data_IF_583825444442
#
_entry.id   IF_583825444442
#
_cell.length_a   1.000
_cell.length_b   1.000
_cell.length_c   1.000
_cell.angle_alpha   90.00
_cell.angle_beta   90.00
_cell.angle_gamma   90.00
#
_symmetry.space_group_name_H-M   'P 1'
#
loop_
_entity.id
_entity.type
_entity.pdbx_description
1 polymer ?
#
# COMPACT_ATOMS: atom_id res chain seq x y z
N UNK A 1 -12.35 0.94 -33.65
CA UNK A 1 -12.04 0.65 -33.24
C UNK A 1 -11.52 0.39 -32.67
N UNK A 2 -11.65 -0.39 -33.19
CA UNK A 2 -10.94 -0.44 -32.46
C UNK A 2 -10.60 -0.64 -32.00
N UNK A 3 -10.65 -0.78 -32.60
CA UNK A 3 -9.40 -1.63 -32.37
C UNK A 3 -8.62 -1.72 -32.28
N UNK A 4 -8.68 -1.19 -31.87
CA UNK A 4 -7.78 -1.20 -31.65
C UNK A 4 -7.86 -1.84 -30.76
N UNK A 5 -8.61 -1.52 -30.42
CA UNK A 5 -8.70 -2.47 -29.31
C UNK A 5 -8.14 -3.51 -29.30
N UNK A 6 -8.06 -3.95 -30.12
CA UNK A 6 -7.45 -4.48 -30.19
C UNK A 6 -6.17 -4.91 -29.57
N UNK A 7 -5.74 -3.70 -30.00
CA UNK A 7 -4.54 -3.98 -29.64
C UNK A 7 -4.17 -4.28 -28.41
N UNK A 8 -5.14 -4.46 -27.83
CA UNK A 8 -4.89 -4.91 -27.29
C UNK A 8 -5.15 -6.17 -27.15
N UNK A 9 -5.82 -6.66 -27.93
CA UNK A 9 -5.95 -7.82 -28.20
C UNK A 9 -6.38 -8.39 -27.24
N UNK A 10 -5.79 -8.44 -26.26
CA UNK A 10 -6.41 -8.64 -24.97
C UNK A 10 -7.20 -8.36 -24.48
N UNK A 11 -7.99 -7.72 -25.12
CA UNK A 11 -9.08 -6.88 -24.27
C UNK A 11 -10.51 -8.16 -24.90
N UNK A 12 -10.92 -8.55 -24.55
CA UNK A 12 -12.14 -9.21 -24.68
C UNK A 12 -13.95 -8.51 -24.27
N UNK A 13 -14.64 -8.24 -25.08
CA UNK A 13 -15.58 -7.54 -24.07
C UNK A 13 -16.69 -8.41 -23.70
N UNK A 14 -16.60 -9.42 -24.12
CA UNK A 14 -17.85 -10.32 -23.60
C UNK A 14 -17.29 -11.02 -22.13
N UNK A 15 -16.02 -10.97 -22.18
CA UNK A 15 -15.36 -11.62 -20.90
C UNK A 15 -15.35 -10.55 -19.50
N UNK A 16 -16.08 -10.95 -18.69
CA UNK A 16 -16.08 -10.22 -17.35
C UNK A 16 -14.63 -9.99 -16.73
N UNK A 17 -14.42 -8.83 -16.43
CA UNK A 17 -12.76 -8.51 -16.06
C UNK A 17 -12.74 -9.01 -15.06
N UNK A 18 -11.75 -9.74 -14.58
CA UNK A 18 -11.35 -10.68 -13.55
C UNK A 18 -10.18 -9.72 -13.06
N UNK A 19 -10.16 -10.34 -11.93
CA UNK A 19 -9.15 -9.73 -10.93
C UNK A 19 -8.86 -10.27 -9.91
N UNK A 20 -7.58 -10.87 -8.83
CA UNK A 20 -7.24 -11.04 -7.67
C UNK A 20 -6.86 -10.56 -7.14
N UNK A 21 -7.50 -10.54 -5.97
CA UNK A 21 -6.33 -9.41 -4.67
C UNK A 21 -6.09 -10.45 -3.66
N UNK A 22 -4.74 -10.04 -3.72
CA UNK A 22 -4.00 -10.95 -2.29
C UNK A 22 -4.50 -10.93 -1.38
N UNK A 23 -4.37 -12.10 -1.19
CA UNK A 23 -5.33 -12.21 0.42
C UNK A 23 -4.35 -11.14 1.84
N UNK A 24 -4.63 -10.74 2.52
CA UNK A 24 -4.16 -9.80 3.67
C UNK A 24 -3.66 -8.53 2.90
N UNK A 25 -3.46 -8.35 1.86
CA UNK A 25 -3.00 -6.89 1.24
C UNK A 25 -4.49 -5.54 1.02
N UNK A 26 -5.70 -6.12 1.31
CA UNK A 26 -6.96 -5.27 0.94
C UNK A 26 -6.69 -4.21 2.08
N UNK A 27 -6.32 -2.85 1.97
CA UNK A 27 -6.24 -2.03 2.62
C UNK A 27 -7.21 -0.57 2.10
N UNK A 28 -8.39 -0.38 3.22
CA UNK A 28 -8.93 0.96 2.47
C UNK A 28 -9.00 1.81 3.24
N UNK A 29 -8.31 3.29 2.57
CA UNK A 29 -8.13 3.94 3.40
C UNK A 29 -8.30 5.74 3.13
N UNK A 30 -9.54 5.25 2.31
CA UNK A 30 -10.26 6.60 2.10
C UNK A 30 -11.87 6.21 1.73
N UNK A 31 -12.75 6.84 1.84
CA UNK A 31 -14.65 6.46 1.54
C UNK A 31 -15.41 7.71 1.46
N UNK A 32 -16.22 7.42 0.57
CA UNK A 32 -16.70 8.14 0.76
C UNK A 32 -18.38 7.94 -0.09
N UNK A 33 -19.37 7.32 0.55
CA UNK A 33 -20.59 7.26 -0.30
C UNK A 33 -20.43 5.46 -0.69
N UNK A 34 -20.76 5.41 -1.60
CA UNK A 34 -20.27 4.02 -2.48
C UNK A 34 -18.89 4.11 -3.20
N UNK A 35 -18.46 5.20 -2.79
CA UNK A 35 -16.71 5.33 -3.54
C UNK A 35 -16.14 4.69 -2.45
N UNK A 36 -14.78 4.25 -3.15
CA UNK A 36 -13.69 3.76 -1.92
C UNK A 36 -12.26 4.26 -2.76
N UNK A 37 -11.44 4.50 -1.79
CA UNK A 37 -9.79 4.61 -2.66
C UNK A 37 -9.14 2.91 -1.97
N UNK A 38 -8.64 2.07 -1.86
CA UNK A 38 -7.73 0.90 -1.50
C UNK A 38 -6.45 0.62 -2.28
N UNK A 39 -5.63 0.15 -1.13
CA UNK A 39 -4.51 0.02 -1.18
C UNK A 39 -4.67 -1.60 -1.53
N UNK A 40 -3.80 -2.23 -2.84
CA UNK A 40 -4.67 -3.45 -2.97
C UNK A 40 -3.19 -4.26 -3.88
N UNK A 41 -2.59 -5.38 -3.39
CA UNK A 41 -2.09 -6.22 -4.27
C UNK A 41 -2.62 -6.96 -5.10
N UNK A 42 -2.99 -6.67 -6.40
CA UNK A 42 -3.83 -7.43 -7.77
C UNK A 42 -2.98 -7.59 -8.58
N UNK A 43 -3.70 -9.05 -8.93
CA UNK A 43 -3.14 -9.60 -10.39
C UNK A 43 -4.29 -9.41 -11.82
N UNK A 44 -4.49 -8.43 -12.57
CA UNK A 44 -5.56 -8.45 -12.97
C UNK A 44 -5.61 -9.58 -14.67
N UNK A 45 -6.58 -10.07 -14.57
CA UNK A 45 -6.87 -10.68 -15.57
C UNK A 45 -6.72 -12.83 -15.29
N UNK A 46 -6.78 -12.48 -13.38
CA UNK A 46 -6.55 -13.77 -12.81
C UNK A 46 -7.92 -13.87 -11.67
N UNK A 47 -8.84 -15.13 -11.98
CA UNK A 47 -9.68 -14.73 -11.40
C UNK A 47 -9.49 -15.02 -9.65
N UNK A 48 -10.23 -14.49 -8.60
CA UNK A 48 -9.93 -14.37 -7.58
C UNK A 48 -9.84 -16.06 -7.05
N UNK A 49 -10.46 -16.57 -7.52
CA UNK A 49 -10.57 -18.62 -6.95
C UNK A 49 -9.02 -18.98 -7.19
N UNK A 50 -8.27 -18.23 -8.12
CA UNK A 50 -7.03 -18.88 -8.79
C UNK A 50 -6.06 -18.25 -7.81
N UNK A 51 -4.98 -18.78 -8.13
CA UNK A 51 -4.00 -18.44 -7.58
C UNK A 51 -2.86 -18.00 -8.93
N UNK A 52 -2.35 -16.66 -8.61
CA UNK A 52 -1.58 -16.08 -9.16
C UNK A 52 -0.14 -16.61 -9.35
N UNK A 53 0.24 -16.21 -10.35
CA UNK A 53 1.68 -16.83 -10.59
C UNK A 53 2.78 -15.58 -9.42
N UNK A 54 3.92 -16.19 -9.05
CA UNK A 54 4.57 -15.31 -8.39
C UNK A 54 5.14 -14.37 -9.10
N UNK A 55 4.94 -12.84 -8.72
CA UNK A 55 5.64 -11.98 -9.47
C UNK A 55 4.40 -11.65 -10.21
N UNK A 56 3.31 -11.94 -10.37
CA UNK A 56 2.38 -11.30 -10.72
C UNK A 56 1.26 -10.46 -10.22
N UNK A 57 1.40 -10.10 -9.25
CA UNK A 57 0.50 -8.82 -8.23
C UNK A 57 1.50 -8.01 -8.41
N UNK A 58 0.72 -6.67 -8.29
CA UNK A 58 1.38 -5.40 -8.11
C UNK A 58 0.69 -4.53 -7.39
N UNK A 59 1.25 -4.02 -6.43
CA UNK A 59 0.85 -3.10 -5.51
C UNK A 59 0.58 -1.72 -6.09
N UNK A 60 -0.88 -1.26 -5.77
CA UNK A 60 -1.71 -0.52 -6.24
C UNK A 60 -2.48 0.49 -5.55
N UNK A 61 -2.89 1.38 -6.02
CA UNK A 61 -3.62 2.51 -5.27
C UNK A 61 -5.04 3.08 -6.31
N UNK A 62 -6.17 2.32 -5.96
CA UNK A 62 -7.22 2.71 -6.85
C UNK A 62 -8.26 2.97 -6.57
N UNK A 63 -9.20 3.66 -7.16
CA UNK A 63 -10.61 3.87 -6.85
C UNK A 63 -11.77 3.13 -7.16
N UNK A 64 -12.64 2.70 -6.49
CA UNK A 64 -13.69 1.64 -6.61
C UNK A 64 -15.04 2.14 -6.72
N UNK A 65 -15.80 1.69 -7.17
CA UNK A 65 -17.54 1.93 -6.63
C UNK A 65 -18.07 1.00 -6.39
N UNK A 66 -18.83 0.67 -5.74
CA UNK A 66 -19.93 -0.49 -5.68
C UNK A 66 -21.15 -0.16 -5.84
N UNK A 67 -21.36 -1.09 -7.01
CA UNK A 67 -23.02 -1.24 -8.17
C UNK A 67 -23.63 -2.33 -7.72
N UNK A 68 -24.71 -2.30 -7.51
CA UNK A 68 -25.17 -3.63 -7.70
C UNK A 68 -24.46 -4.23 -6.88
N UNK A 69 -23.88 -4.31 -5.40
CA UNK A 69 -23.15 -5.40 -4.35
C UNK A 69 -22.04 -5.92 -5.17
N UNK A 70 -21.80 -4.93 -6.32
CA UNK A 70 -20.82 -5.29 -6.68
C UNK A 70 -18.91 -4.15 -7.03
N UNK A 71 -18.41 -4.65 -6.43
CA UNK A 71 -17.59 -3.68 -6.87
C UNK A 71 -16.87 -3.44 -8.00
N UNK A 72 -16.29 -2.22 -8.76
CA UNK A 72 -16.29 -1.96 -10.12
C UNK A 72 -15.04 -0.89 -10.24
N UNK A 73 -14.23 -1.12 -10.78
CA UNK A 73 -12.74 -0.67 -10.38
C UNK A 73 -12.99 0.53 -11.51
N UNK A 74 -12.01 1.43 -10.71
CA UNK A 74 -12.04 3.13 -11.67
C UNK A 74 -10.34 3.51 -11.59
N UNK A 75 -9.91 4.52 -12.05
CA UNK A 75 -8.72 4.62 -12.01
C UNK A 75 -7.55 4.62 -10.90
N UNK A 76 -6.70 4.40 -11.47
CA UNK A 76 -5.42 3.69 -10.32
C UNK A 76 -4.24 4.07 -10.98
N UNK A 77 -2.89 3.43 -10.10
CA UNK A 77 -2.03 3.63 -10.32
C UNK A 77 -1.16 2.32 -9.80
N UNK A 78 -0.14 1.80 -10.77
CA UNK A 78 1.02 0.90 -9.41
C UNK A 78 1.96 1.29 -9.42
N UNK A 79 2.64 1.51 -8.49
CA UNK A 79 3.97 1.91 -8.35
C UNK A 79 5.00 1.04 -9.66
N UNK A 80 6.08 2.21 -10.34
CA UNK A 80 6.58 1.78 -10.95
C UNK A 80 8.46 1.09 -10.22
N UNK A 81 8.20 1.13 -9.11
CA UNK A 81 9.17 0.20 -8.69
C UNK A 81 8.92 0.18 -7.09
N UNK A 82 10.29 -1.20 -6.48
CA UNK A 82 9.93 -1.20 -5.39
C UNK A 82 10.20 -0.49 -4.27
N UNK A 83 10.61 0.84 -4.63
CA UNK A 83 10.78 1.68 -3.88
C UNK A 83 9.70 2.67 -3.67
N UNK A 84 8.39 2.71 -4.50
CA UNK A 84 7.62 3.89 -4.96
C UNK A 84 7.45 4.29 -3.90
N UNK A 85 6.35 2.70 -3.14
CA UNK A 85 5.63 2.89 -1.38
C UNK A 85 6.68 3.82 -0.73
N UNK A 86 8.00 3.25 -0.52
CA UNK A 86 8.75 4.49 0.21
C UNK A 86 9.27 5.55 0.51
N UNK A 87 8.94 6.11 -1.38
CA UNK A 87 9.34 7.22 -1.99
C UNK A 87 7.45 8.06 -1.37
N UNK A 88 6.96 7.48 -1.80
CA UNK A 88 5.48 8.41 -1.86
C UNK A 88 5.18 8.17 0.04
N UNK A 89 5.84 7.44 0.91
CA UNK A 89 5.39 7.89 2.74
C UNK A 89 6.44 8.71 2.72
N UNK A 90 7.52 9.05 2.43
CA UNK A 90 8.54 10.28 2.57
C UNK A 90 7.75 11.31 2.22
N UNK A 91 7.20 11.44 0.90
CA UNK A 91 6.77 12.67 0.75
C UNK A 91 5.31 13.21 1.18
N UNK A 92 4.29 12.18 1.61
CA UNK A 92 3.61 12.25 2.41
C UNK A 92 3.86 13.11 4.09
N UNK A 93 4.96 12.29 4.76
CA UNK A 93 5.49 13.06 5.68
C UNK A 93 5.73 14.05 5.91
N UNK A 94 6.64 14.74 4.60
CA UNK A 94 7.45 15.63 4.09
C UNK A 94 6.65 17.16 4.15
N UNK A 95 5.63 16.55 3.66
CA UNK A 95 4.11 18.00 3.14
C UNK A 95 3.54 17.99 4.32
N UNK A 96 3.57 17.13 5.34
CA UNK A 96 2.46 17.52 6.69
C UNK A 96 1.59 16.52 6.93
N UNK A 97 1.44 15.69 5.75
CA UNK A 97 0.66 14.37 6.31
C UNK A 97 0.78 13.54 7.27
N UNK A 98 -0.46 12.67 7.51
CA UNK A 98 -0.02 11.94 8.77
C UNK A 98 -0.34 12.35 10.34
N UNK A 99 -1.08 12.08 10.90
CA UNK A 99 -1.50 12.86 12.24
C UNK A 99 -0.27 11.51 13.37
N UNK A 100 0.60 12.71 13.42
CA UNK A 100 2.00 12.75 14.27
C UNK A 100 1.41 11.19 15.64
N UNK A 101 0.78 11.37 16.21
CA UNK A 101 0.33 10.50 17.43
C UNK A 101 0.53 8.84 16.72
N UNK A 102 -0.47 9.08 15.46
CA UNK A 102 -0.76 7.40 15.34
C UNK A 102 0.75 6.87 14.09
N UNK A 103 1.00 7.80 13.21
CA UNK A 103 2.32 7.66 12.62
C UNK A 103 3.07 7.31 13.77
N UNK A 104 3.84 7.54 14.57
CA UNK A 104 4.51 7.28 15.61
C UNK A 104 4.01 5.78 16.28
N UNK A 105 3.05 5.50 16.28
CA UNK A 105 2.52 4.44 17.27
C UNK A 105 2.78 3.25 16.13
N UNK A 106 2.51 3.85 15.06
CA UNK A 106 2.60 2.79 14.14
C UNK A 106 4.26 2.05 14.00
N UNK A 107 4.67 3.22 13.89
CA UNK A 107 6.29 3.10 13.45
C UNK A 107 6.81 2.05 14.81
N UNK A 108 6.78 2.56 15.86
CA UNK A 108 7.37 2.02 17.26
C UNK A 108 6.76 0.29 17.37
N UNK A 109 5.98 0.32 16.78
CA UNK A 109 5.21 -1.21 16.47
C UNK A 109 5.79 -2.27 15.69
N UNK A 110 6.62 -1.35 14.62
CA UNK A 110 7.43 -2.18 13.58
C UNK A 110 8.89 -2.66 13.80
N UNK A 111 8.92 -4.17 13.25
CA UNK A 111 10.06 -4.66 13.28
C UNK A 111 11.47 -3.95 13.29
N UNK A 112 11.46 -3.29 12.19
CA UNK A 112 12.76 -2.75 11.82
C UNK A 112 12.73 -1.41 13.00
N UNK A 113 11.82 -1.16 13.90
CA UNK A 113 12.16 0.12 14.32
C UNK A 113 12.30 -0.45 15.67
N UNK A 114 12.15 -1.56 16.05
CA UNK A 114 12.24 -2.14 17.56
C UNK A 114 14.35 -2.83 17.16
N UNK A 115 14.29 -3.05 15.95
CA UNK A 115 15.58 -3.53 15.74
C UNK A 115 16.69 -2.22 15.61
N UNK A 116 16.23 -1.03 15.42
CA UNK A 116 17.32 -0.01 15.08
C UNK A 116 17.16 0.75 16.76
N UNK A 117 15.87 0.51 17.38
CA UNK A 117 16.20 1.10 18.84
C UNK A 117 17.45 0.30 19.20
N UNK A 118 17.12 -1.52 19.49
CA UNK A 118 18.13 -2.08 19.52
C UNK A 118 19.07 -1.51 19.77
N UNK A 119 20.02 -1.74 18.33
CA UNK A 119 21.27 -1.42 18.02
C UNK A 119 21.38 -0.18 18.51
N UNK A 120 20.34 1.22 18.41
CA UNK A 120 21.02 2.51 19.01
C UNK A 120 21.91 2.04 20.56
N UNK A 121 20.62 1.31 21.53
CA UNK A 121 21.16 0.83 22.60
C UNK A 121 22.54 -0.52 22.88
N UNK A 122 22.35 -1.09 21.95
CA UNK A 122 23.97 -2.12 22.26
C UNK A 122 24.83 -1.37 21.61
N UNK A 123 24.99 0.31 20.79
CA UNK A 123 26.13 0.33 20.32
C UNK A 123 26.36 0.91 21.61
N UNK A 124 27.80 1.31 21.62
CA UNK A 124 28.47 1.73 22.76
C UNK A 124 28.26 3.64 23.01
N UNK A 125 27.89 4.00 23.76
CA UNK A 125 27.96 5.52 24.04
C UNK A 125 29.07 5.97 24.46
N UNK A 126 29.94 5.68 24.15
CA UNK A 126 31.59 6.34 24.59
C UNK A 126 31.26 7.77 25.06
N UNK A 127 30.43 8.74 24.87
CA UNK A 127 30.31 9.78 25.63
C UNK A 127 29.67 9.96 26.73
N UNK A 128 28.68 9.16 26.97
CA UNK A 128 27.96 8.58 28.06
C UNK A 128 26.98 9.63 28.05
N UNK A 129 26.46 10.14 26.72
CA UNK A 129 25.27 10.69 27.02
C UNK A 129 24.30 9.58 26.48
N UNK A 130 23.42 9.84 27.57
CA UNK A 130 22.12 8.55 26.98
C UNK A 130 20.74 9.95 26.49
N UNK A 131 20.42 8.83 25.43
CA UNK A 131 19.14 9.14 24.61
C UNK A 131 18.61 8.07 24.33
N UNK A 132 17.03 8.21 24.54
CA UNK A 132 16.55 7.27 24.77
C UNK A 132 15.21 7.73 23.60
N UNK A 133 15.33 7.32 22.42
CA UNK A 133 14.40 7.57 21.27
C UNK A 133 13.15 7.32 21.34
N UNK A 134 12.56 6.58 22.26
CA UNK A 134 11.46 6.22 22.78
C UNK A 134 10.17 7.13 23.74
N UNK A 135 11.64 7.81 24.17
CA UNK A 135 11.31 9.12 24.97
C UNK A 135 10.31 10.29 24.22
N UNK A 136 11.15 10.16 23.05
CA UNK A 136 10.75 10.96 21.66
C UNK A 136 9.41 10.78 21.35
N UNK A 137 9.44 9.97 21.01
CA UNK A 137 8.33 8.98 20.17
C UNK A 137 7.02 9.02 21.72
N UNK A 138 7.89 9.02 22.53
CA UNK A 138 6.04 9.23 23.66
C UNK A 138 5.71 10.81 23.62
N UNK A 139 6.07 11.60 23.14
CA UNK A 139 5.88 13.04 23.07
C UNK A 139 6.07 13.43 24.03
N UNK A 140 7.31 13.37 24.92
CA UNK A 140 7.05 14.13 26.09
C UNK A 140 8.38 15.14 25.82
#
# INVERSE_FOLDING_TARGET
MYEEVKIMGKFDPDKKFEYHVLEGSDKVFDEKGSTFLAMRRVAWGVPQDEEPEEGKTKLELRRWHIRDNKEQADKGFSFLTEEGPHELTKVLLEEGYGNTKDVLNIIKDRDDFKDSVSTLFDDDNPSGDYFDPRSILLGD
#
